data_IF_721757300933
#
_entry.id   IF_721757300933
#
_cell.length_a   1.000
_cell.length_b   1.000
_cell.length_c   1.000
_cell.angle_alpha   90.00
_cell.angle_beta   90.00
_cell.angle_gamma   90.00
#
_symmetry.space_group_name_H-M   'P 1'
#
loop_
_entity.id
_entity.type
_entity.pdbx_description
1 polymer ?
#
# COMPACT_ATOMS: atom_id res chain seq x y z
N UNK A 1 -17.14 -7.09 -5.09
CA UNK A 1 -16.80 -8.14 -5.59
C UNK A 1 -15.36 -8.89 -4.39
N UNK A 2 -15.63 -9.88 -3.98
CA UNK A 2 -14.94 -10.26 -3.26
C UNK A 2 -13.28 -10.39 -3.33
N UNK A 3 -12.47 -9.62 -2.29
CA UNK A 3 -10.94 -9.59 -2.49
C UNK A 3 -10.35 -10.86 -2.11
N UNK A 4 -10.98 -11.58 -1.41
CA UNK A 4 -10.55 -12.56 -0.68
C UNK A 4 -10.39 -13.70 -2.17
N UNK A 5 -11.36 -14.17 -2.90
CA UNK A 5 -11.80 -14.64 -3.89
C UNK A 5 -10.87 -14.59 -4.96
N UNK A 6 -10.63 -12.90 -5.34
CA UNK A 6 -9.85 -12.76 -6.18
C UNK A 6 -8.34 -13.27 -5.82
N UNK A 7 -7.94 -13.09 -4.89
CA UNK A 7 -6.57 -13.79 -4.50
C UNK A 7 -6.28 -14.99 -4.66
N UNK A 8 -7.29 -15.46 -3.67
CA UNK A 8 -7.01 -17.25 -4.21
C UNK A 8 -7.31 -17.76 -4.95
N UNK A 9 -8.11 -17.37 -5.93
CA UNK A 9 -8.09 -17.65 -7.78
C UNK A 9 -6.34 -17.26 -8.49
N UNK A 10 -5.93 -16.63 -7.84
CA UNK A 10 -4.30 -16.35 -8.56
C UNK A 10 -3.15 -17.36 -7.50
N UNK A 11 -3.76 -17.99 -6.49
CA UNK A 11 -2.66 -18.66 -5.34
C UNK A 11 -2.44 -18.46 -4.59
N UNK A 12 -2.91 -16.89 -4.47
CA UNK A 12 -2.78 -16.09 -3.43
C UNK A 12 -2.71 -16.52 -2.04
N UNK A 13 -2.12 -16.72 -0.88
CA UNK A 13 -2.84 -16.97 0.40
C UNK A 13 -3.23 -15.51 1.13
N UNK A 14 -5.06 -15.83 0.93
CA UNK A 14 -5.31 -14.46 1.95
C UNK A 14 -5.47 -15.19 3.20
N UNK A 15 -4.65 -14.20 4.06
CA UNK A 15 -4.67 -13.54 5.37
C UNK A 15 -5.67 -12.57 6.25
N UNK A 16 -6.83 -13.54 6.82
CA UNK A 16 -7.82 -12.70 7.25
C UNK A 16 -7.34 -12.14 8.26
N UNK A 17 -7.16 -10.58 8.75
CA UNK A 17 -6.94 -9.88 9.57
C UNK A 17 -8.02 -9.63 10.70
N UNK A 18 -9.13 -10.57 10.31
CA UNK A 18 -10.54 -10.53 10.94
C UNK A 18 -10.99 -11.68 11.99
N UNK A 19 -10.01 -12.97 11.70
CA UNK A 19 -10.44 -13.91 12.41
C UNK A 19 -10.89 -14.70 13.77
N UNK A 20 -11.12 -13.41 14.90
CA UNK A 20 -11.40 -13.09 16.05
C UNK A 20 -12.35 -12.10 17.08
N UNK A 21 -12.84 -11.62 15.93
CA UNK A 21 -13.77 -10.18 16.28
C UNK A 21 -15.12 -10.21 15.41
N UNK A 22 -16.25 -10.70 16.04
CA UNK A 22 -17.67 -10.25 15.55
C UNK A 22 -17.93 -8.73 16.03
N UNK A 23 -17.43 -8.20 15.87
CA UNK A 23 -17.76 -6.83 16.19
C UNK A 23 -18.11 -5.59 15.00
N UNK A 24 -19.07 -5.40 14.66
CA UNK A 24 -19.27 -4.12 13.56
C UNK A 24 -19.24 -2.91 14.30
N UNK A 25 -18.16 -2.36 14.27
CA UNK A 25 -18.28 -1.00 14.80
C UNK A 25 -16.06 -0.49 14.63
N UNK A 26 -15.87 0.46 13.64
CA UNK A 26 -14.72 0.90 14.03
C UNK A 26 -14.04 1.08 15.07
N UNK A 27 -13.57 0.72 16.28
CA UNK A 27 -13.97 0.63 17.35
C UNK A 27 -11.82 0.17 17.59
N UNK A 28 -11.20 0.79 18.25
CA UNK A 28 -9.42 1.04 18.06
C UNK A 28 -9.23 -0.54 18.15
N UNK A 29 -9.88 -1.88 18.64
CA UNK A 29 -9.25 -2.74 19.04
C UNK A 29 -9.34 -3.62 17.90
N UNK A 30 -9.37 -3.47 16.54
CA UNK A 30 -8.92 -3.36 15.03
C UNK A 30 -7.64 -4.07 14.92
N UNK A 31 -6.69 -2.63 15.26
CA UNK A 31 -5.36 -2.20 15.28
C UNK A 31 -4.75 -3.51 16.00
N UNK A 32 -5.15 -3.52 17.26
CA UNK A 32 -4.54 -5.05 18.07
C UNK A 32 -4.67 -6.20 17.35
N UNK A 33 -5.72 -6.41 17.11
CA UNK A 33 -6.07 -8.12 16.58
C UNK A 33 -4.76 -7.97 15.74
N UNK A 34 -4.72 -6.83 14.56
CA UNK A 34 -4.00 -7.11 13.55
C UNK A 34 -2.43 -7.23 13.63
N UNK A 35 -2.30 -6.41 14.93
CA UNK A 35 -0.97 -6.70 15.10
C UNK A 35 -0.21 -7.94 15.77
N UNK A 36 -1.51 -8.33 16.67
CA UNK A 36 -0.89 -9.54 17.60
C UNK A 36 -1.14 -10.99 16.12
N UNK A 37 -1.91 -10.75 15.07
CA UNK A 37 -1.59 -11.54 13.50
C UNK A 37 -0.41 -11.02 13.51
N UNK A 38 0.43 -10.30 12.94
CA UNK A 38 1.29 -10.11 12.27
C UNK A 38 2.56 -10.53 13.15
N UNK A 39 2.73 -10.30 14.45
CA UNK A 39 3.42 -10.90 15.70
C UNK A 39 3.62 -11.91 15.25
N UNK A 40 2.27 -13.21 14.85
CA UNK A 40 2.55 -14.56 14.70
C UNK A 40 3.60 -15.05 12.98
N UNK A 41 3.05 -14.09 11.75
CA UNK A 41 3.10 -14.19 10.68
C UNK A 41 4.68 -13.93 9.87
N UNK A 42 4.62 -12.22 10.45
CA UNK A 42 6.17 -11.82 10.31
C UNK A 42 7.52 -12.86 10.09
N UNK A 43 7.60 -13.48 11.52
CA UNK A 43 8.61 -14.53 11.22
C UNK A 43 9.03 -15.53 10.29
N UNK A 44 8.17 -15.91 9.67
CA UNK A 44 8.02 -16.82 8.56
C UNK A 44 8.25 -16.37 7.13
N UNK A 45 7.97 -14.87 7.25
CA UNK A 45 8.00 -14.28 5.95
C UNK A 45 9.47 -13.55 5.64
N UNK A 46 10.00 -13.86 4.30
CA UNK A 46 11.66 -13.23 4.11
C UNK A 46 11.39 -11.65 3.48
N UNK A 47 10.06 -11.51 2.90
CA UNK A 47 10.21 -9.98 2.26
C UNK A 47 8.90 -9.65 2.77
N UNK A 48 8.61 -8.68 3.12
CA UNK A 48 7.09 -8.23 3.38
C UNK A 48 6.86 -6.70 2.38
N UNK A 49 6.11 -6.14 2.18
CA UNK A 49 5.43 -5.30 0.57
C UNK A 49 4.34 -4.50 1.70
N UNK A 50 4.66 -3.36 1.99
CA UNK A 50 4.41 -2.26 2.28
C UNK A 50 3.55 -1.10 1.39
N UNK A 51 1.97 -1.60 1.23
CA UNK A 51 1.12 -0.73 0.15
C UNK A 51 0.21 -0.05 0.44
N UNK A 52 -0.28 0.35 1.71
CA UNK A 52 -1.34 0.97 2.19
C UNK A 52 -1.24 2.77 2.36
N UNK A 53 -1.63 3.13 1.61
CA UNK A 53 -2.07 4.44 1.57
C UNK A 53 -3.43 5.01 1.89
N UNK A 54 -3.65 6.40 2.98
CA UNK A 54 -4.75 6.82 3.07
C UNK A 54 -4.90 7.84 1.45
N UNK A 55 -6.07 8.50 1.84
CA UNK A 55 -6.57 9.71 0.52
C UNK A 55 -5.79 10.65 0.67
N UNK A 56 -5.61 10.99 1.81
CA UNK A 56 -4.57 12.50 2.85
C UNK A 56 -3.27 11.85 2.58
N UNK A 57 -2.72 10.50 2.46
CA UNK A 57 -1.60 10.44 2.13
C UNK A 57 -0.17 10.36 3.54
N UNK A 58 -0.91 10.45 4.89
CA UNK A 58 -0.52 10.11 5.67
C UNK A 58 -0.58 8.13 5.78
N UNK A 59 0.14 7.61 5.55
CA UNK A 59 0.03 5.97 5.23
C UNK A 59 -0.12 5.73 6.87
N UNK A 60 -1.06 4.81 7.31
CA UNK A 60 -0.46 4.44 8.69
C UNK A 60 0.66 3.61 8.94
N UNK A 61 1.21 4.14 10.07
CA UNK A 61 2.47 3.45 10.80
C UNK A 61 1.69 1.92 10.89
N UNK A 62 2.28 1.15 9.87
CA UNK A 62 1.46 -0.06 10.06
C UNK A 62 2.80 -1.26 10.93
N UNK A 63 3.63 -0.85 10.51
CA UNK A 63 4.58 -1.46 10.77
C UNK A 63 5.90 -0.68 12.33
N UNK A 64 5.57 -0.97 13.24
CA UNK A 64 6.13 -0.37 14.28
C UNK A 64 7.21 -1.26 14.47
N UNK A 65 8.46 -0.30 14.98
CA UNK A 65 9.98 -0.73 14.75
C UNK A 65 10.27 -2.04 15.88
N UNK A 66 8.95 -2.74 16.85
CA UNK A 66 8.87 -4.21 17.49
C UNK A 66 8.71 -5.00 16.36
N UNK A 67 7.71 -5.26 15.28
CA UNK A 67 7.55 -6.11 14.43
C UNK A 67 8.03 -6.32 13.68
N UNK A 68 9.12 -5.11 12.86
CA UNK A 68 10.30 -5.25 12.36
C UNK A 68 11.45 -5.70 12.83
N UNK A 69 11.86 -5.71 14.13
CA UNK A 69 12.86 -6.47 15.02
C UNK A 69 12.69 -8.21 14.75
N UNK A 70 11.10 -8.46 15.19
CA UNK A 70 10.84 -9.97 15.41
C UNK A 70 10.67 -10.98 13.74
N UNK A 71 11.02 -9.60 12.59
CA UNK A 71 11.36 -10.69 11.64
C UNK A 71 12.77 -11.30 11.48
N UNK A 72 13.80 -10.42 12.58
CA UNK A 72 15.39 -11.17 12.39
C UNK A 72 16.52 -11.13 11.40
N UNK A 73 17.66 -11.29 11.38
CA UNK A 73 18.63 -10.59 10.25
C UNK A 73 18.38 -11.08 8.69
N UNK A 74 18.74 -10.40 7.80
CA UNK A 74 18.65 -10.85 6.73
C UNK A 74 17.30 -11.06 5.99
N UNK A 75 15.89 -10.67 6.56
CA UNK A 75 15.21 -10.53 5.92
C UNK A 75 14.84 -9.03 5.02
N UNK A 76 13.99 -8.61 4.29
CA UNK A 76 14.09 -7.05 3.74
C UNK A 76 12.48 -6.89 4.01
N UNK A 77 12.18 -5.82 4.42
CA UNK A 77 10.71 -5.19 3.79
C UNK A 77 11.16 -3.73 2.91
N UNK A 78 9.99 -3.79 2.05
CA UNK A 78 9.53 -2.89 1.18
C UNK A 78 8.64 -2.10 0.91
N UNK A 79 8.65 -0.59 1.39
CA UNK A 79 7.80 0.57 1.66
C UNK A 79 7.44 1.13 0.67
N UNK A 80 6.20 1.26 -0.49
CA UNK A 80 6.36 1.93 -1.20
C UNK A 80 5.80 3.22 -0.83
N UNK A 81 5.09 3.79 -0.19
CA UNK A 81 4.69 4.45 0.08
C UNK A 81 6.04 5.64 1.34
N UNK A 82 7.00 4.81 1.53
CA UNK A 82 7.77 5.32 2.48
C UNK A 82 7.38 5.49 3.60
N UNK A 83 6.16 4.98 4.52
CA UNK A 83 5.63 5.81 5.37
C UNK A 83 4.76 4.92 6.11
N UNK A 84 4.28 3.63 5.84
CA UNK A 84 4.03 2.24 6.63
C UNK A 84 4.93 1.78 7.48
N UNK A 85 6.14 2.11 7.48
CA UNK A 85 7.19 1.86 8.41
C UNK A 85 8.07 2.74 9.42
N UNK A 86 7.81 2.58 10.43
CA UNK A 86 8.80 3.69 11.47
C UNK A 86 9.80 3.94 11.23
N UNK A 87 10.35 3.08 10.97
CA UNK A 87 12.22 3.31 10.39
C UNK A 87 12.48 3.49 8.66
N UNK A 88 11.37 3.67 7.86
CA UNK A 88 11.50 3.78 6.99
C UNK A 88 11.92 5.29 6.18
N UNK A 89 13.10 5.49 5.39
CA UNK A 89 13.48 6.97 4.49
C UNK A 89 13.28 6.71 3.16
N UNK A 90 12.38 8.03 2.58
CA UNK A 90 12.05 8.09 1.53
C UNK A 90 13.21 8.22 0.55
N UNK A 91 13.13 7.18 -0.16
CA UNK A 91 14.42 6.83 -1.44
C UNK A 91 15.75 6.25 -0.63
N UNK A 92 15.95 6.09 0.69
CA UNK A 92 17.04 5.15 1.70
C UNK A 92 16.73 3.55 1.48
N UNK A 93 18.12 3.12 1.48
CA UNK A 93 17.74 1.50 2.20
C UNK A 93 18.49 1.69 3.20
N UNK A 94 17.63 1.39 4.58
CA UNK A 94 17.73 1.63 6.05
C UNK A 94 18.17 0.21 6.42
N UNK A 95 19.57 -0.13 7.43
CA UNK A 95 19.48 -1.10 7.87
C UNK A 95 19.11 -1.37 9.43
N UNK A 96 18.14 -1.86 9.77
CA UNK A 96 18.35 -1.98 11.00
C UNK A 96 19.34 -2.63 12.11
N UNK A 97 20.10 -1.49 12.81
CA UNK A 97 21.32 -2.18 13.53
C UNK A 97 21.19 -2.95 14.67
N UNK A 98 20.08 -3.35 15.14
CA UNK A 98 19.51 -4.18 15.87
C UNK A 98 19.06 -5.56 15.51
N UNK A 99 18.02 -5.60 14.49
CA UNK A 99 17.88 -7.06 14.05
C UNK A 99 18.16 -7.30 12.89
N UNK A 100 19.00 -6.03 12.01
CA UNK A 100 19.76 -6.41 10.94
C UNK A 100 18.51 -6.71 9.70
N UNK A 101 17.67 -5.87 9.66
CA UNK A 101 16.59 -6.08 8.70
C UNK A 101 16.68 -5.19 7.69
N UNK A 102 16.61 -5.14 6.46
CA UNK A 102 16.57 -4.09 5.36
C UNK A 102 15.39 -3.22 5.32
N UNK A 103 15.10 -2.31 5.04
CA UNK A 103 14.38 -1.37 4.50
C UNK A 103 14.24 -0.68 3.79
N UNK A 104 13.33 -0.48 2.97
CA UNK A 104 13.59 -0.28 1.37
C UNK A 104 12.59 0.44 1.66
N UNK A 105 12.96 2.12 1.55
CA UNK A 105 12.09 3.20 1.28
C UNK A 105 11.41 3.48 0.21
N UNK A 106 10.76 3.45 -0.81
CA UNK A 106 10.83 3.55 -2.68
C UNK A 106 10.00 5.30 -2.09
N UNK A 107 11.11 5.86 -3.38
CA UNK A 107 10.27 6.63 -3.25
C UNK A 107 10.10 7.01 -4.89
N UNK A 108 8.63 7.22 -5.27
CA UNK A 108 8.15 7.32 -6.50
C UNK A 108 8.87 6.25 -7.37
N UNK A 109 8.13 5.04 -7.44
CA UNK A 109 8.26 3.60 -7.93
C UNK A 109 8.10 3.54 -9.46
N UNK A 110 7.20 4.69 -10.62
CA UNK A 110 6.84 4.79 -11.03
C UNK A 110 8.56 5.23 -12.04
N UNK A 111 9.24 6.30 -10.94
CA UNK A 111 10.73 6.39 -11.21
C UNK A 111 11.71 5.42 -11.95
N UNK A 112 11.20 4.17 -11.45
CA UNK A 112 12.49 3.38 -11.56
C UNK A 112 12.03 2.15 -13.20
N UNK A 113 11.01 2.79 -13.39
CA UNK A 113 10.66 2.32 -14.75
C UNK A 113 10.02 3.47 -15.82
N UNK A 114 10.32 3.89 -16.02
CA UNK A 114 9.85 5.48 -16.73
C UNK A 114 9.39 4.93 -18.21
N UNK A 115 9.80 4.68 -18.71
CA UNK A 115 9.32 4.05 -20.47
C UNK A 115 8.22 3.64 -20.10
N UNK A 116 7.68 1.97 -19.38
CA UNK A 116 6.61 1.92 -18.93
C UNK A 116 5.75 2.89 -18.56
N UNK A 117 6.17 3.31 -17.29
CA UNK A 117 5.53 4.07 -16.15
C UNK A 117 4.65 5.34 -17.79
N UNK A 118 5.15 6.08 -18.48
CA UNK A 118 4.92 7.18 -19.55
C UNK A 118 4.04 5.92 -20.65
N UNK A 119 3.89 5.10 -20.90
CA UNK A 119 3.08 4.16 -22.24
C UNK A 119 2.00 4.02 -21.18
N UNK A 120 1.90 3.64 -20.03
CA UNK A 120 1.04 3.19 -18.77
C UNK A 120 -0.30 4.12 -18.96
N UNK A 121 0.35 5.73 -18.64
CA UNK A 121 0.11 6.71 -18.27
C UNK A 121 -0.54 7.49 -19.85
N UNK A 122 0.03 7.41 -20.53
CA UNK A 122 -0.37 7.92 -22.30
C UNK A 122 -1.41 6.94 -22.83
N UNK A 123 -1.86 5.87 -22.21
CA UNK A 123 -3.04 4.73 -22.51
C UNK A 123 -4.28 5.46 -21.18
N UNK A 124 -3.83 5.59 -19.98
CA UNK A 124 -4.86 5.89 -19.55
C UNK A 124 -5.40 7.23 -19.82
N UNK A 125 -4.63 8.51 -20.39
CA UNK A 125 -5.28 9.63 -21.21
C UNK A 125 -6.16 9.42 -22.70
N UNK A 126 -5.52 8.36 -23.40
CA UNK A 126 -6.38 7.62 -24.53
C UNK A 126 -7.56 7.21 -24.02
N UNK A 127 -7.75 6.30 -23.44
CA UNK A 127 -8.66 5.49 -22.47
C UNK A 127 -10.08 6.81 -22.28
N UNK A 128 -9.78 8.12 -21.57
CA UNK A 128 -10.30 8.79 -20.75
C UNK A 128 -10.37 9.36 -21.67
N UNK A 129 -10.01 10.06 -22.99
CA UNK A 129 -10.56 10.84 -24.02
C UNK A 129 -11.10 9.76 -24.92
N UNK A 130 -11.14 8.40 -25.61
CA UNK A 130 -12.22 7.94 -25.66
C UNK A 130 -13.87 7.49 -25.19
N UNK A 131 -13.19 6.91 -23.88
CA UNK A 131 -14.69 7.29 -22.89
C UNK A 131 -15.81 8.58 -23.14
N UNK A 132 -15.21 9.52 -23.50
CA UNK A 132 -15.18 10.92 -23.00
C UNK A 132 -16.20 11.31 -24.32
N UNK A 133 -16.34 10.44 -25.23
CA UNK A 133 -16.82 10.66 -27.12
C UNK A 133 -15.33 10.82 -28.01
N UNK A 134 -14.15 10.60 -27.61
CA UNK A 134 -13.51 10.59 -28.68
C UNK A 134 -12.63 12.57 -28.66
N UNK A 135 -11.68 12.67 -29.95
CA UNK A 135 -11.21 13.63 -30.06
C UNK A 135 -12.26 14.99 -30.48
N UNK A 136 -13.04 14.32 -31.56
CA UNK A 136 -14.29 15.30 -31.62
C UNK A 136 -15.64 15.85 -31.40
N UNK A 137 -15.81 15.07 -30.10
CA UNK A 137 -16.68 15.37 -29.34
C UNK A 137 -16.46 15.49 -27.58
N UNK A 138 -15.04 15.77 -27.42
CA UNK A 138 -14.70 15.74 -25.74
C UNK A 138 -15.15 17.25 -25.71
N UNK A 139 -16.31 17.09 -24.99
CA UNK A 139 -16.75 18.42 -24.13
C UNK A 139 -16.59 18.11 -22.29
N UNK A 140 -16.15 19.30 -21.70
CA UNK A 140 -16.01 19.54 -20.34
C UNK A 140 -16.87 20.52 -19.96
N UNK A 141 -18.37 20.32 -19.28
CA UNK A 141 -19.07 21.40 -18.97
C UNK A 141 -18.28 21.02 -17.13
N UNK A 142 -17.85 22.13 -16.67
CA UNK A 142 -17.68 22.45 -15.71
C UNK A 142 -18.91 23.06 -14.88
N UNK A 143 -19.15 22.27 -13.60
CA UNK A 143 -20.81 22.56 -13.17
C UNK A 143 -19.89 23.71 -11.85
N UNK A 144 -20.50 24.82 -11.77
CA UNK A 144 -19.90 25.43 -11.02
C UNK A 144 -20.33 25.95 -9.15
N UNK A 145 -21.36 25.36 -9.84
CA UNK A 145 -22.25 24.43 -8.13
C UNK A 145 -21.42 23.56 -7.26
N UNK A 146 -20.30 23.18 -7.85
CA UNK A 146 -19.53 21.82 -6.72
C UNK A 146 -18.61 22.26 -6.11
N UNK A 147 -18.21 23.14 -6.36
CA UNK A 147 -17.22 23.98 -5.62
C UNK A 147 -17.69 24.55 -4.12
N UNK A 148 -17.68 23.29 -3.48
CA UNK A 148 -17.35 23.02 -2.01
C UNK A 148 -16.34 22.21 -1.43
N UNK A 149 -15.49 22.40 -1.78
CA UNK A 149 -13.99 21.53 -0.90
C UNK A 149 -13.81 22.12 0.79
N UNK A 150 -14.74 21.55 1.37
CA UNK A 150 -14.84 21.76 2.86
C UNK A 150 -13.60 20.67 3.57
#
# INVERSE_FOLDING_TARGET
GDARARLESRGVRYIDPWHAATSTSGDGSDFDAQRAMLMKVLPSMDLVICSAANRDNTAPQTLDGELVRVMGRGKCIVDLTSSNTALARPGEVVVDGVSGVKIVGMHKAADCIPAAASIRYSSCIVNILKSSGGAAAFSVTANPTSTRWS
#
